data_IF_931285148933
#
_entry.id   IF_931285148933
#
_cell.length_a   1.000
_cell.length_b   1.000
_cell.length_c   1.000
_cell.angle_alpha   90.00
_cell.angle_beta   90.00
_cell.angle_gamma   90.00
#
_symmetry.space_group_name_H-M   'P 1'
#
loop_
_entity.id
_entity.type
_entity.pdbx_description
1 polymer ?
#
# COMPACT_ATOMS: atom_id res chain seq x y z
N UNK A 1 -25.61 21.18 -31.75
CA UNK A 1 -24.39 20.78 -32.94
C UNK A 1 -25.03 20.91 -34.09
N UNK A 2 -24.16 22.03 -35.04
CA UNK A 2 -24.76 22.49 -36.48
C UNK A 2 -24.51 21.57 -37.15
N UNK A 3 -25.65 21.16 -38.52
CA UNK A 3 -25.12 20.27 -39.55
C UNK A 3 -23.85 20.93 -40.18
N UNK A 4 -23.41 22.42 -40.10
CA UNK A 4 -22.58 22.83 -41.16
C UNK A 4 -20.94 22.36 -40.80
N UNK A 5 -20.98 21.95 -38.99
CA UNK A 5 -19.91 21.59 -38.76
C UNK A 5 -19.43 19.77 -39.22
N UNK A 6 -20.63 19.46 -39.75
CA UNK A 6 -20.35 17.94 -39.84
C UNK A 6 -20.78 17.35 -41.39
N UNK A 7 -21.45 18.52 -42.29
CA UNK A 7 -22.17 18.18 -44.00
C UNK A 7 -20.39 17.62 -45.05
N UNK A 8 -20.95 17.03 -45.79
CA UNK A 8 -19.76 17.64 -46.65
C UNK A 8 -19.84 18.45 -47.79
N UNK A 9 -18.68 18.60 -47.93
CA UNK A 9 -18.15 19.83 -48.93
C UNK A 9 -18.40 19.61 -50.47
N UNK A 10 -17.87 18.04 -50.17
CA UNK A 10 -17.54 17.59 -52.08
C UNK A 10 -18.95 16.80 -51.86
N UNK A 11 -19.76 17.17 -53.15
CA UNK A 11 -21.02 16.87 -53.81
C UNK A 11 -20.93 17.53 -55.37
N UNK A 12 -21.78 16.99 -56.08
CA UNK A 12 -22.02 17.32 -57.15
C UNK A 12 -23.31 18.65 -57.45
N UNK A 13 -23.01 19.53 -58.23
CA UNK A 13 -23.91 20.29 -58.75
C UNK A 13 -24.33 20.69 -60.56
N UNK A 14 -25.43 20.47 -60.96
CA UNK A 14 -25.44 20.24 -62.10
C UNK A 14 -26.80 21.83 -62.60
N UNK A 15 -27.09 21.96 -63.74
CA UNK A 15 -27.65 23.35 -63.84
C UNK A 15 -29.10 22.45 -65.07
N UNK A 16 -30.01 23.30 -64.74
CA UNK A 16 -31.35 22.23 -65.21
C UNK A 16 -31.42 21.99 -66.34
N UNK A 17 -31.11 22.57 -67.22
CA UNK A 17 -31.41 22.61 -69.09
C UNK A 17 -30.07 21.79 -69.00
N UNK A 18 -29.07 21.10 -68.31
CA UNK A 18 -28.16 20.00 -68.62
C UNK A 18 -28.72 18.61 -69.15
N UNK A 19 -28.64 17.73 -70.05
CA UNK A 19 -28.83 17.04 -70.77
C UNK A 19 -28.75 15.33 -69.52
N UNK A 20 -29.72 14.53 -70.03
CA UNK A 20 -29.77 13.65 -68.85
C UNK A 20 -28.73 12.94 -68.90
N UNK A 21 -27.78 12.46 -70.23
CA UNK A 21 -26.64 11.94 -70.33
C UNK A 21 -25.24 12.63 -69.88
N UNK A 22 -25.64 14.08 -69.74
CA UNK A 22 -24.10 14.85 -69.19
C UNK A 22 -24.19 14.65 -67.19
N UNK A 23 -25.25 14.63 -66.96
CA UNK A 23 -26.12 14.53 -65.44
C UNK A 23 -25.04 13.24 -65.16
N UNK A 24 -25.75 12.13 -65.98
CA UNK A 24 -25.11 10.92 -65.13
C UNK A 24 -23.81 10.90 -65.48
N UNK A 25 -23.65 10.97 -66.62
CA UNK A 25 -21.83 11.33 -66.76
C UNK A 25 -21.10 11.82 -65.63
N UNK A 26 -21.80 13.03 -64.98
CA UNK A 26 -20.75 14.28 -64.25
C UNK A 26 -21.21 13.38 -62.65
N UNK A 27 -22.35 12.83 -62.42
CA UNK A 27 -22.42 11.62 -61.00
C UNK A 27 -21.64 10.69 -61.15
N UNK A 28 -21.48 9.43 -62.26
CA UNK A 28 -20.69 8.54 -62.51
C UNK A 28 -19.32 9.05 -62.47
N UNK A 29 -18.37 9.90 -63.55
CA UNK A 29 -16.98 10.62 -63.09
C UNK A 29 -16.51 10.67 -61.63
N UNK A 30 -17.21 11.60 -60.84
CA UNK A 30 -17.04 11.72 -59.40
C UNK A 30 -17.53 10.60 -58.50
N UNK A 31 -17.74 9.71 -58.50
CA UNK A 31 -18.39 8.76 -57.95
C UNK A 31 -19.47 9.08 -56.91
N UNK A 32 -20.34 10.16 -57.14
CA UNK A 32 -21.13 10.54 -56.44
C UNK A 32 -22.97 10.04 -56.35
N UNK A 33 -23.02 9.87 -56.04
CA UNK A 33 -25.14 9.27 -55.63
C UNK A 33 -26.17 10.07 -55.52
N UNK A 34 -25.81 11.02 -55.58
CA UNK A 34 -26.36 12.28 -55.89
C UNK A 34 -25.78 13.30 -56.73
N UNK A 35 -26.36 14.14 -57.02
CA UNK A 35 -26.45 16.07 -57.75
C UNK A 35 -27.74 16.58 -57.27
N UNK A 36 -27.37 17.72 -56.88
CA UNK A 36 -28.34 18.82 -56.97
C UNK A 36 -28.33 19.41 -58.16
N UNK A 37 -29.74 20.23 -58.72
CA UNK A 37 -29.78 20.02 -59.55
C UNK A 37 -29.77 21.89 -59.58
N UNK A 38 -29.48 23.06 -59.90
CA UNK A 38 -29.39 24.35 -59.61
C UNK A 38 -30.05 24.84 -61.10
N UNK A 39 -30.52 26.59 -60.57
CA UNK A 39 -30.71 27.51 -61.37
C UNK A 39 -29.42 28.12 -61.67
N UNK A 40 -29.74 29.33 -62.76
CA UNK A 40 -27.98 29.61 -62.54
C UNK A 40 -27.70 30.85 -61.86
N UNK A 41 -28.53 31.12 -61.11
CA UNK A 41 -28.52 31.74 -59.57
C UNK A 41 -27.85 30.75 -57.88
N UNK A 42 -27.62 29.29 -58.54
CA UNK A 42 -27.04 28.66 -57.49
C UNK A 42 -27.92 28.42 -56.83
N UNK A 43 -29.52 28.49 -56.81
CA UNK A 43 -30.75 28.11 -56.20
C UNK A 43 -30.87 26.44 -56.24
N UNK A 44 -31.21 25.93 -55.30
CA UNK A 44 -31.36 24.40 -55.42
C UNK A 44 -33.20 24.66 -56.21
N UNK A 45 -32.95 23.78 -57.48
CA UNK A 45 -34.35 23.19 -57.85
C UNK A 45 -34.95 21.85 -57.99
N UNK A 46 -33.93 21.04 -57.50
CA UNK A 46 -34.67 19.46 -57.48
C UNK A 46 -33.12 18.57 -57.38
N UNK A 47 -33.13 17.75 -57.48
CA UNK A 47 -31.73 16.49 -57.27
C UNK A 47 -32.30 15.24 -57.57
N UNK A 48 -30.98 14.88 -58.37
CA UNK A 48 -30.91 13.68 -59.23
C UNK A 48 -30.14 12.39 -57.71
N UNK A 49 -30.75 11.21 -58.00
CA UNK A 49 -30.31 9.74 -57.36
C UNK A 49 -30.17 9.05 -58.08
N UNK A 50 -29.21 8.10 -58.07
CA UNK A 50 -29.43 6.85 -58.51
C UNK A 50 -30.13 5.96 -59.18
N UNK A 51 -31.20 6.44 -57.74
CA UNK A 51 -32.60 6.17 -57.74
C UNK A 51 -33.37 6.65 -59.05
N UNK A 52 -32.99 8.03 -59.60
CA UNK A 52 -34.04 8.84 -60.63
C UNK A 52 -33.19 7.84 -61.98
N UNK A 53 -31.95 7.85 -61.89
CA UNK A 53 -31.70 7.33 -62.74
C UNK A 53 -31.70 5.61 -63.05
N UNK A 54 -32.15 4.77 -62.41
CA UNK A 54 -32.88 3.62 -62.78
C UNK A 54 -34.18 3.86 -63.20
N UNK A 55 -35.16 5.21 -62.49
CA UNK A 55 -36.50 5.50 -63.07
C UNK A 55 -36.36 5.36 -64.51
N UNK A 56 -35.46 6.27 -64.62
CA UNK A 56 -35.30 7.03 -66.58
C UNK A 56 -34.96 5.64 -67.39
N UNK A 57 -34.25 4.94 -66.67
CA UNK A 57 -34.08 3.95 -67.80
C UNK A 57 -34.79 2.87 -67.96
N UNK A 58 -35.77 2.72 -67.06
CA UNK A 58 -36.82 1.71 -66.55
C UNK A 58 -38.05 2.08 -67.42
N UNK A 59 -38.70 3.57 -67.33
CA UNK A 59 -39.19 4.29 -68.60
C UNK A 59 -38.94 4.49 -69.67
N UNK A 60 -37.61 4.29 -70.25
CA UNK A 60 -36.97 4.82 -71.43
C UNK A 60 -37.10 5.95 -72.29
N UNK A 61 -36.84 6.90 -71.06
CA UNK A 61 -36.85 8.70 -71.27
C UNK A 61 -35.72 8.91 -72.30
N UNK A 62 -35.87 9.45 -73.07
CA UNK A 62 -34.76 10.10 -74.02
C UNK A 62 -33.94 10.86 -73.22
N UNK A 63 -32.65 10.13 -73.51
CA UNK A 63 -31.49 10.81 -72.79
C UNK A 63 -31.03 12.05 -73.12
N UNK A 64 -31.33 13.38 -73.81
CA UNK A 64 -31.01 14.22 -74.58
C UNK A 64 -31.90 15.44 -73.66
N UNK A 65 -32.71 15.07 -73.22
CA UNK A 65 -34.13 15.54 -72.68
C UNK A 65 -33.42 16.34 -71.62
N UNK A 66 -33.68 17.56 -70.82
CA UNK A 66 -32.92 18.37 -69.91
C UNK A 66 -33.39 17.63 -68.61
N UNK A 67 -32.25 17.75 -67.40
CA UNK A 67 -32.49 17.32 -66.70
C UNK A 67 -33.93 17.02 -65.94
N UNK A 68 -34.28 18.55 -65.29
CA UNK A 68 -35.08 19.34 -65.27
C UNK A 68 -36.79 18.41 -65.36
N UNK A 69 -36.76 17.50 -66.55
CA UNK A 69 -38.09 16.74 -67.00
C UNK A 69 -37.88 15.37 -65.85
N UNK A 70 -36.76 15.63 -65.24
CA UNK A 70 -36.86 13.95 -64.02
C UNK A 70 -36.59 14.60 -63.36
N UNK A 71 -36.01 15.39 -62.49
CA UNK A 71 -35.13 15.51 -61.46
C UNK A 71 -36.41 14.84 -59.70
N UNK A 72 -35.95 15.05 -58.95
CA UNK A 72 -36.96 15.13 -57.55
C UNK A 72 -36.80 16.65 -57.61
N UNK A 73 -38.27 17.20 -57.97
CA UNK A 73 -37.81 18.92 -57.95
C UNK A 73 -38.25 19.40 -56.25
N UNK A 74 -37.80 20.92 -56.60
CA UNK A 74 -37.55 21.24 -55.00
C UNK A 74 -38.28 20.88 -54.14
N UNK A 75 -39.75 21.16 -54.64
CA UNK A 75 -41.15 20.69 -53.48
C UNK A 75 -41.13 19.78 -53.06
N UNK A 76 -40.17 18.51 -53.20
CA UNK A 76 -40.35 16.96 -53.08
C UNK A 76 -38.75 16.74 -52.42
N UNK A 77 -38.20 17.60 -52.45
CA UNK A 77 -36.52 17.55 -51.98
C UNK A 77 -36.80 18.04 -50.86
N UNK A 78 -36.54 17.23 -49.52
CA UNK A 78 -36.32 17.88 -48.08
C UNK A 78 -34.67 18.23 -47.90
N UNK A 79 -34.38 19.42 -47.29
CA UNK A 79 -33.06 19.82 -46.84
C UNK A 79 -32.88 20.41 -45.66
N UNK A 80 -31.89 21.07 -45.20
CA UNK A 80 -31.21 21.11 -44.00
C UNK A 80 -30.82 22.59 -43.81
N UNK A 81 -30.76 23.52 -43.16
CA UNK A 81 -29.89 24.88 -42.87
C UNK A 81 -29.13 24.53 -42.53
N UNK A 82 -27.64 25.06 -42.50
CA UNK A 82 -26.30 25.20 -42.29
C UNK A 82 -26.57 25.36 -40.65
N UNK A 83 -27.40 25.93 -39.98
CA UNK A 83 -27.06 25.90 -38.40
C UNK A 83 -28.43 24.90 -37.78
N UNK A 84 -29.17 24.13 -38.60
CA UNK A 84 -29.62 23.18 -38.33
C UNK A 84 -29.24 22.41 -37.08
N UNK A 85 -29.73 21.31 -36.30
CA UNK A 85 -29.38 20.69 -35.33
C UNK A 85 -28.58 18.90 -36.02
N UNK A 86 -28.33 18.25 -35.69
CA UNK A 86 -28.00 16.71 -36.52
C UNK A 86 -29.20 15.56 -36.42
N UNK A 87 -30.03 15.97 -34.86
CA UNK A 87 -31.12 15.23 -34.45
C UNK A 87 -32.41 15.43 -35.64
N UNK A 88 -32.23 16.66 -36.53
CA UNK A 88 -33.26 17.25 -37.70
C UNK A 88 -33.27 16.49 -38.31
N UNK A 89 -31.76 16.55 -39.04
CA UNK A 89 -31.22 15.48 -39.91
C UNK A 89 -31.61 13.94 -39.98
N UNK A 90 -31.58 13.39 -38.77
CA UNK A 90 -31.76 11.63 -38.25
C UNK A 90 -33.47 11.94 -38.41
N UNK A 91 -33.86 12.99 -38.18
CA UNK A 91 -35.73 12.44 -38.55
C UNK A 91 -36.63 12.37 -39.19
N UNK A 92 -35.94 13.69 -40.10
CA UNK A 92 -36.17 13.35 -41.75
C UNK A 92 -35.61 11.97 -42.39
N UNK A 93 -34.11 11.80 -42.34
CA UNK A 93 -34.31 10.29 -42.67
C UNK A 93 -34.63 9.27 -41.99
N UNK A 94 -35.01 9.41 -40.89
CA UNK A 94 -35.93 8.52 -40.42
C UNK A 94 -37.54 8.15 -40.55
N UNK A 95 -38.31 9.44 -41.46
CA UNK A 95 -39.25 9.38 -41.86
C UNK A 95 -39.96 9.14 -42.86
N UNK A 96 -38.87 9.53 -44.02
CA UNK A 96 -38.82 9.89 -45.60
C UNK A 96 -38.02 9.19 -46.40
N UNK A 97 -37.03 7.76 -45.54
CA UNK A 97 -36.51 6.78 -45.97
C UNK A 97 -35.71 7.14 -47.41
N UNK A 98 -35.11 8.68 -47.05
CA UNK A 98 -34.13 9.37 -48.20
C UNK A 98 -32.28 8.96 -47.40
N UNK A 99 -31.52 9.34 -48.42
CA UNK A 99 -29.99 9.09 -48.51
C UNK A 99 -29.28 9.82 -47.73
N UNK A 100 -29.80 11.21 -48.61
CA UNK A 100 -29.30 12.17 -49.03
C UNK A 100 -29.88 13.56 -48.66
N UNK A 101 -29.51 14.39 -47.90
CA UNK A 101 -30.16 16.28 -47.64
C UNK A 101 -29.16 16.85 -48.12
N UNK A 102 -29.58 17.79 -48.80
CA UNK A 102 -28.37 19.19 -49.35
C UNK A 102 -29.10 20.07 -47.92
N UNK A 103 -27.54 20.61 -47.76
CA UNK A 103 -27.30 21.44 -46.75
C UNK A 103 -27.59 23.03 -47.46
N UNK A 104 -28.71 23.56 -46.89
CA UNK A 104 -28.66 25.08 -47.88
C UNK A 104 -28.38 26.46 -46.79
N UNK A 105 -27.46 27.64 -47.18
CA UNK A 105 -27.45 28.80 -46.30
C UNK A 105 -28.43 29.66 -47.43
N UNK A 106 -29.24 30.06 -46.62
CA UNK A 106 -30.32 30.74 -47.38
C UNK A 106 -31.03 29.79 -48.62
N UNK A 107 -31.01 29.88 -49.80
CA UNK A 107 -31.33 29.47 -50.81
C UNK A 107 -30.51 28.17 -51.55
N UNK A 108 -29.02 28.68 -51.57
CA UNK A 108 -27.54 28.07 -51.95
C UNK A 108 -27.61 26.92 -51.41
N UNK A 109 -27.13 25.40 -52.01
CA UNK A 109 -26.45 24.46 -51.66
C UNK A 109 -25.18 24.26 -51.00
N UNK A 110 -24.75 24.51 -50.02
CA UNK A 110 -23.55 24.60 -49.76
C UNK A 110 -22.93 23.24 -49.00
N UNK A 111 -23.58 22.85 -48.88
CA UNK A 111 -23.25 21.04 -48.61
C UNK A 111 -23.98 19.94 -49.03
N UNK A 112 -23.68 18.54 -48.32
CA UNK A 112 -24.50 17.42 -48.10
C UNK A 112 -24.63 16.64 -47.26
N UNK A 113 -25.43 16.37 -46.68
CA UNK A 113 -25.19 14.90 -45.28
C UNK A 113 -25.68 14.12 -45.98
N UNK A 114 -25.31 12.73 -45.45
CA UNK A 114 -25.82 11.31 -45.89
C UNK A 114 -26.23 10.79 -44.54
N UNK A 115 -27.03 10.03 -44.63
CA UNK A 115 -27.76 9.24 -43.59
C UNK A 115 -26.70 8.28 -42.60
N UNK A 116 -25.57 7.96 -43.46
CA UNK A 116 -24.51 6.96 -43.19
C UNK A 116 -23.61 8.45 -41.94
N UNK A 117 -23.22 9.15 -42.74
CA UNK A 117 -22.69 9.85 -42.04
C UNK A 117 -22.88 10.41 -40.80
N UNK A 118 -24.55 10.91 -40.74
CA UNK A 118 -25.42 11.85 -39.65
C UNK A 118 -25.18 10.59 -38.43
N UNK A 119 -25.16 9.14 -38.59
CA UNK A 119 -25.49 8.11 -38.44
C UNK A 119 -24.36 7.74 -37.38
N UNK A 120 -23.18 7.71 -38.22
CA UNK A 120 -21.47 7.44 -37.64
C UNK A 120 -21.61 8.80 -36.60
N UNK A 121 -21.80 10.22 -36.78
CA UNK A 121 -21.44 10.62 -36.13
C UNK A 121 -22.73 10.75 -34.52
N UNK A 122 -23.35 10.49 -34.72
CA UNK A 122 -24.29 10.32 -33.54
C UNK A 122 -23.63 9.52 -32.71
N UNK A 123 -23.57 8.41 -33.21
CA UNK A 123 -22.94 6.91 -32.95
C UNK A 123 -21.48 7.50 -32.06
N UNK A 124 -20.62 7.86 -32.56
CA UNK A 124 -19.25 8.42 -31.67
C UNK A 124 -19.87 9.41 -30.87
N UNK A 125 -20.63 10.25 -31.08
CA UNK A 125 -20.85 11.12 -29.90
C UNK A 125 -21.25 10.26 -28.45
N UNK A 126 -22.17 9.39 -28.56
CA UNK A 126 -22.88 8.69 -28.01
C UNK A 126 -22.18 7.82 -26.92
N UNK A 127 -20.64 7.09 -27.98
CA UNK A 127 -20.08 6.45 -27.27
C UNK A 127 -18.86 7.10 -26.01
N UNK A 128 -18.71 8.55 -26.89
CA UNK A 128 -18.03 9.08 -25.81
C UNK A 128 -18.49 9.79 -24.72
N UNK A 129 -20.35 10.20 -24.39
CA UNK A 129 -20.47 10.69 -23.12
C UNK A 129 -20.74 9.66 -22.73
N UNK A 130 -21.15 8.41 -23.38
CA UNK A 130 -21.02 7.14 -22.27
C UNK A 130 -19.74 6.66 -21.89
N UNK A 131 -19.28 6.95 -21.94
CA UNK A 131 -17.29 6.49 -21.87
C UNK A 131 -16.85 7.53 -20.25
N UNK A 132 -17.61 9.10 -20.91
CA UNK A 132 -17.13 9.86 -19.70
C UNK A 132 -17.88 9.34 -18.25
N UNK A 133 -19.29 9.63 -18.59
CA UNK A 133 -20.26 9.54 -17.98
C UNK A 133 -19.97 7.70 -16.98
N UNK A 134 -18.95 6.49 -17.37
CA UNK A 134 -18.88 5.55 -16.98
C UNK A 134 -17.52 5.99 -16.38
N UNK A 135 -16.63 6.76 -16.46
CA UNK A 135 -15.25 7.04 -15.91
C UNK A 135 -16.18 7.46 -14.62
N UNK A 136 -16.94 8.90 -14.16
CA UNK A 136 -17.27 9.64 -13.45
C UNK A 136 -17.95 8.70 -12.51
N UNK A 137 -19.07 7.78 -13.26
CA UNK A 137 -19.50 7.09 -12.44
C UNK A 137 -18.53 6.14 -11.32
N UNK A 138 -17.45 5.13 -12.27
CA UNK A 138 -16.51 4.29 -11.51
C UNK A 138 -15.97 5.76 -10.48
N UNK A 139 -14.95 6.40 -10.86
CA UNK A 139 -14.15 7.45 -9.92
C UNK A 139 -15.03 7.71 -8.75
N UNK A 140 -16.31 8.19 -8.91
CA UNK A 140 -17.26 7.78 -7.53
C UNK A 140 -17.39 6.73 -6.54
N UNK A 141 -17.89 5.88 -7.21
CA UNK A 141 -17.89 4.61 -6.54
C UNK A 141 -16.53 4.07 -5.83
N UNK A 142 -15.44 4.61 -6.60
CA UNK A 142 -14.01 4.54 -5.25
C UNK A 142 -13.90 5.67 -4.32
N UNK A 143 -14.70 6.37 -4.64
CA UNK A 143 -14.30 7.28 -3.66
C UNK A 143 -15.03 7.52 -2.52
N UNK A 144 -16.19 6.96 -2.12
CA UNK A 144 -17.76 6.62 -1.67
C UNK A 144 -17.32 5.33 -1.07
N UNK A 145 -16.82 4.26 -1.50
CA UNK A 145 -16.10 3.20 -0.91
C UNK A 145 -15.04 3.05 0.29
N UNK A 146 -14.36 3.84 0.33
CA UNK A 146 -12.99 4.46 0.74
C UNK A 146 -13.38 4.77 2.07
N UNK A 147 -13.58 4.20 3.57
CA UNK A 147 -13.53 4.80 4.78
C UNK A 147 -12.62 5.67 5.02
N UNK A 148 -11.97 6.28 4.43
CA UNK A 148 -10.45 7.54 4.56
C UNK A 148 -12.28 8.98 4.30
N UNK A 149 -11.63 9.49 5.15
CA UNK A 149 -12.16 10.77 4.71
C UNK A 149 -10.41 11.57 3.68
N UNK A 150 -12.21 12.27 2.63
CA UNK A 150 -10.86 12.52 0.77
C UNK A 150 -11.41 14.14 0.62
N UNK A 151 -10.90 15.31 1.08
CA UNK A 151 -10.90 16.48 0.89
C UNK A 151 -9.97 16.95 -0.24
N UNK A 152 -10.64 17.22 -1.70
CA UNK A 152 -9.65 18.28 -2.61
C UNK A 152 -9.70 19.32 -2.02
N UNK A 153 -8.36 20.49 -2.49
CA UNK A 153 -8.33 21.98 -2.37
C UNK A 153 -7.24 21.64 -3.34
N UNK A 154 -7.99 23.35 -3.67
CA UNK A 154 -7.27 23.95 -4.55
C UNK A 154 -6.31 24.68 -4.68
N UNK A 155 -5.34 25.36 -5.49
CA UNK A 155 -4.43 26.50 -5.26
C UNK A 155 -4.30 27.67 -4.16
N UNK A 156 -5.50 27.77 -4.48
CA UNK A 156 -6.25 28.94 -3.41
C UNK A 156 -6.94 28.88 -2.04
N UNK A 157 -6.62 27.27 -1.60
CA UNK A 157 -6.87 26.60 -0.64
C UNK A 157 -8.67 26.72 -0.42
N UNK A 158 -9.45 26.67 -1.36
CA UNK A 158 -10.64 26.82 -1.58
C UNK A 158 -11.31 24.85 -1.79
N UNK A 159 -11.71 24.60 -1.04
CA UNK A 159 -12.24 22.97 -0.89
C UNK A 159 -13.26 22.98 -2.66
N UNK A 160 -12.70 22.29 -3.29
CA UNK A 160 -13.11 21.54 -3.99
C UNK A 160 -14.44 20.05 -4.04
N UNK A 161 -13.61 19.27 -3.41
CA UNK A 161 -14.33 18.06 -3.00
C UNK A 161 -14.19 17.57 -1.52
N UNK A 162 -14.83 17.07 -1.28
CA UNK A 162 -15.63 16.24 0.26
C UNK A 162 -16.34 15.82 0.72
N UNK A 163 -15.67 14.28 0.27
CA UNK A 163 -16.24 12.74 0.12
C UNK A 163 -17.32 12.45 1.42
N UNK A 164 -18.10 11.46 1.51
CA UNK A 164 -19.18 10.84 2.68
C UNK A 164 -18.06 10.52 3.90
N UNK A 165 -17.10 10.26 4.00
CA UNK A 165 -16.23 9.66 4.94
C UNK A 165 -15.82 10.65 5.09
N UNK A 166 -15.35 11.83 5.01
CA UNK A 166 -15.05 12.77 5.23
C UNK A 166 -16.07 13.55 6.36
N UNK A 167 -17.36 13.71 5.64
CA UNK A 167 -18.67 14.18 6.36
C UNK A 167 -18.76 13.70 8.19
N UNK A 168 -18.78 12.67 7.60
CA UNK A 168 -19.02 11.45 8.76
C UNK A 168 -17.85 11.40 10.18
N UNK A 169 -16.45 11.76 9.49
CA UNK A 169 -15.25 11.88 10.33
C UNK A 169 -15.47 12.96 11.45
N UNK A 170 -15.67 14.10 10.47
CA UNK A 170 -15.25 15.99 10.76
C UNK A 170 -16.84 15.99 11.53
N UNK A 171 -17.78 15.45 11.10
CA UNK A 171 -19.14 16.13 11.54
C UNK A 171 -19.67 17.20 10.71
N UNK A 172 -18.97 17.74 8.93
CA UNK A 172 -18.90 19.19 8.77
C UNK A 172 -19.49 18.15 7.56
N UNK A 173 -20.44 18.79 6.90
CA UNK A 173 -21.26 18.72 5.45
C UNK A 173 -20.47 19.10 4.40
N UNK A 174 -20.49 18.28 3.62
CA UNK A 174 -19.89 18.63 2.06
C UNK A 174 -20.30 19.98 1.33
N UNK A 175 -22.00 20.15 1.11
CA UNK A 175 -22.72 21.41 0.79
C UNK A 175 -22.42 22.81 1.79
N UNK A 176 -21.76 22.91 3.19
CA UNK A 176 -21.17 24.15 3.91
C UNK A 176 -19.96 24.34 3.52
N UNK A 177 -18.92 23.35 2.92
CA UNK A 177 -17.45 23.15 2.84
C UNK A 177 -17.15 23.37 1.32
N UNK A 178 -17.59 22.64 0.42
CA UNK A 178 -17.43 22.93 -0.68
C UNK A 178 -17.65 24.43 -1.34
N UNK A 179 -16.46 24.90 -1.80
CA UNK A 179 -16.24 26.30 -2.29
C UNK A 179 -15.97 27.19 -1.26
N UNK A 180 -16.02 26.76 -0.23
CA UNK A 180 -15.12 27.84 1.20
C UNK A 180 -13.68 27.66 0.98
N UNK A 181 -12.80 28.32 1.63
CA UNK A 181 -11.33 28.41 1.98
C UNK A 181 -11.35 26.92 3.53
N UNK A 182 -10.18 26.47 3.05
CA UNK A 182 -9.81 25.39 3.54
C UNK A 182 -9.53 26.30 5.35
N UNK A 183 -9.92 26.00 6.27
CA UNK A 183 -9.92 26.10 7.44
C UNK A 183 -8.15 25.88 7.80
N UNK A 184 -7.48 26.80 8.51
CA UNK A 184 -5.97 26.35 8.42
C UNK A 184 -6.53 26.57 10.42
N UNK A 185 -6.48 25.24 10.79
CA UNK A 185 -6.78 24.70 12.30
C UNK A 185 -5.28 24.15 12.89
N UNK A 186 -4.44 23.70 11.72
CA UNK A 186 -2.82 23.76 12.50
C UNK A 186 -1.70 24.56 12.38
N UNK A 187 -1.03 24.50 13.66
CA UNK A 187 -0.02 25.37 13.46
C UNK A 187 0.97 26.14 12.21
N UNK A 188 0.71 27.14 12.18
CA UNK A 188 1.14 28.15 11.16
C UNK A 188 2.79 27.84 10.58
N UNK A 189 2.67 27.51 9.53
CA UNK A 189 2.04 27.63 8.38
C UNK A 189 1.65 25.86 8.27
N UNK A 190 0.19 26.34 7.49
CA UNK A 190 -0.45 25.19 6.90
C UNK A 190 0.23 23.90 6.45
N UNK A 191 -0.32 22.66 6.31
CA UNK A 191 1.21 21.80 5.66
C UNK A 191 0.42 22.08 4.29
N UNK A 192 -0.58 21.82 4.01
CA UNK A 192 -1.72 22.16 2.66
C UNK A 192 -0.45 23.36 1.91
N UNK A 193 -0.68 24.49 2.47
CA UNK A 193 0.11 25.35 2.14
C UNK A 193 1.66 25.43 1.66
N UNK A 194 2.41 24.56 2.45
CA UNK A 194 3.58 24.06 2.31
C UNK A 194 3.72 23.09 1.00
N UNK A 195 2.71 22.08 0.51
CA UNK A 195 2.57 21.04 0.01
C UNK A 195 2.33 21.81 -1.33
N UNK A 196 1.66 22.85 -1.34
CA UNK A 196 1.03 24.11 -2.72
C UNK A 196 2.48 24.53 -3.08
N UNK A 197 3.00 24.92 -2.05
CA UNK A 197 4.36 25.41 -2.61
C UNK A 197 5.48 25.00 -2.79
N UNK A 198 5.85 23.50 -2.55
CA UNK A 198 7.60 23.16 -2.49
C UNK A 198 6.89 21.68 -3.61
N UNK A 199 5.70 21.38 -3.52
CA UNK A 199 4.69 20.31 -4.29
C UNK A 199 5.36 19.18 -3.97
N UNK A 200 6.10 18.94 -2.76
CA UNK A 200 6.23 17.56 -2.07
C UNK A 200 5.40 16.89 -1.40
N UNK A 201 5.09 15.41 -1.47
CA UNK A 201 4.25 14.86 -0.88
C UNK A 201 4.49 14.51 0.63
N UNK A 202 3.41 14.37 1.60
CA UNK A 202 3.61 14.35 2.97
C UNK A 202 2.92 13.25 3.42
N UNK A 203 3.38 11.97 3.97
CA UNK A 203 2.31 11.06 4.41
C UNK A 203 2.28 10.63 5.85
N UNK A 204 1.39 10.10 6.47
CA UNK A 204 1.72 9.75 7.86
C UNK A 204 1.77 10.95 8.70
N UNK A 205 0.93 11.94 8.68
CA UNK A 205 1.12 13.15 9.61
C UNK A 205 0.01 13.22 10.18
N UNK A 206 0.51 12.67 11.75
CA UNK A 206 -0.66 12.88 12.95
C UNK A 206 -1.51 13.97 13.19
N UNK A 207 -2.57 14.01 13.63
CA UNK A 207 -3.58 15.28 13.56
C UNK A 207 -4.16 15.10 14.98
N UNK A 208 -3.76 15.50 16.10
CA UNK A 208 -4.60 14.91 17.05
C UNK A 208 -6.01 15.98 17.62
N UNK A 209 -7.15 15.51 17.49
CA UNK A 209 -8.08 17.02 17.76
C UNK A 209 -8.03 17.13 19.16
N UNK A 210 -9.16 18.53 19.08
CA UNK A 210 -9.38 18.81 20.48
C UNK A 210 -10.60 18.23 21.04
N UNK A 211 -11.29 17.42 20.33
CA UNK A 211 -12.19 16.32 20.91
C UNK A 211 -11.77 14.91 21.53
N UNK A 212 -9.90 14.66 21.14
CA UNK A 212 -9.02 13.53 21.26
C UNK A 212 -8.82 12.89 20.70
N UNK A 213 -9.21 12.21 19.58
CA UNK A 213 -9.61 11.82 18.12
C UNK A 213 -8.29 12.21 17.69
N UNK A 214 -7.39 11.01 16.94
CA UNK A 214 -6.17 10.82 16.53
C UNK A 214 -6.35 11.08 14.84
N UNK A 215 -5.93 11.30 13.96
CA UNK A 215 -6.07 11.15 12.26
C UNK A 215 -4.44 11.04 12.02
N UNK A 216 -4.61 10.08 10.78
CA UNK A 216 -3.05 10.02 10.21
C UNK A 216 -3.82 10.58 9.16
N UNK A 217 -2.86 11.73 8.52
CA UNK A 217 -2.78 12.42 7.30
C UNK A 217 -2.46 11.97 6.23
N UNK A 218 -2.55 11.90 4.72
CA UNK A 218 -1.64 12.29 4.24
C UNK A 218 -2.21 13.31 3.56
N UNK A 219 -1.18 14.24 2.72
CA UNK A 219 -1.19 14.88 1.66
C UNK A 219 -0.62 14.90 0.20
N UNK A 220 -1.19 15.16 -1.28
CA UNK A 220 -0.36 14.37 -2.18
C UNK A 220 -1.17 15.59 -3.27
N UNK A 221 0.29 16.47 -3.91
CA UNK A 221 -0.05 17.56 -4.76
C UNK A 221 -0.89 16.69 -5.82
N UNK A 222 -1.82 17.74 -6.23
CA UNK A 222 -2.64 17.24 -7.86
C UNK A 222 -2.04 18.33 -8.27
N UNK A 223 -1.53 17.77 -10.20
CA UNK A 223 -0.54 18.01 -10.67
C UNK A 223 -1.42 18.19 -12.22
N UNK A 224 -1.67 19.26 -12.94
CA UNK A 224 -1.77 19.42 -13.98
C UNK A 224 -0.84 20.33 -15.05
N UNK A 225 -1.08 19.56 -16.30
CA UNK A 225 0.59 20.08 -17.07
C UNK A 225 1.52 20.45 -16.50
N UNK A 226 2.02 19.86 -15.29
CA UNK A 226 3.53 20.28 -14.60
C UNK A 226 2.99 20.76 -13.55
N UNK A 227 2.17 21.96 -13.81
CA UNK A 227 1.81 22.98 -12.08
C UNK A 227 1.24 21.94 -11.51
N UNK A 228 0.79 22.67 -10.06
CA UNK A 228 0.17 22.56 -9.11
C UNK A 228 -0.69 23.07 -9.14
N UNK A 229 -2.33 22.86 -9.16
CA UNK A 229 -3.58 22.93 -8.99
C UNK A 229 -3.80 22.51 -7.45
N UNK A 230 -3.85 21.93 -6.83
CA UNK A 230 -4.33 21.67 -5.43
C UNK A 230 -3.26 20.44 -4.65
N UNK A 231 -4.33 19.92 -3.72
CA UNK A 231 -3.98 18.92 -2.84
C UNK A 231 -4.87 18.26 -2.46
N UNK A 232 -4.77 17.10 -2.61
CA UNK A 232 -5.46 15.73 -2.33
C UNK A 232 -4.96 15.75 -0.49
N UNK A 233 -6.06 15.66 0.24
CA UNK A 233 -5.46 15.24 1.57
C UNK A 233 -6.37 13.85 1.71
N UNK A 234 -5.81 12.90 2.06
CA UNK A 234 -6.67 11.80 3.14
C UNK A 234 -6.58 11.34 4.12
N UNK A 235 -7.49 11.08 4.76
CA UNK A 235 -7.24 11.30 6.95
C UNK A 235 -8.09 9.83 7.06
N UNK A 236 -7.52 8.85 8.30
CA UNK A 236 -7.82 8.19 8.73
C UNK A 236 -8.21 8.38 9.90
N UNK A 237 -8.66 8.01 10.94
CA UNK A 237 -9.31 7.71 12.62
C UNK A 237 -8.51 6.50 13.08
N UNK A 238 -7.28 6.88 13.66
CA UNK A 238 -6.38 6.27 14.10
C UNK A 238 -6.52 6.16 15.77
N UNK A 239 -7.56 7.10 16.57
CA UNK A 239 -7.80 6.48 17.79
C UNK A 239 -7.57 5.23 18.31
N UNK A 240 -8.25 4.11 18.31
CA UNK A 240 -8.36 3.10 18.63
C UNK A 240 -7.46 2.16 18.70
N UNK A 241 -6.75 2.45 17.09
CA UNK A 241 -5.26 2.08 17.26
C UNK A 241 -4.14 2.41 18.17
N UNK A 242 -3.96 3.81 18.34
CA UNK A 242 -3.30 4.23 19.65
C UNK A 242 -3.67 3.96 20.61
N UNK A 243 -4.80 3.98 21.25
CA UNK A 243 -5.21 3.55 22.57
C UNK A 243 -5.04 2.02 22.70
N UNK A 244 -5.46 0.85 22.00
CA UNK A 244 -4.63 -0.36 22.16
C UNK A 244 -3.40 -0.37 22.35
N UNK A 245 -2.66 0.43 21.57
CA UNK A 245 -1.10 0.44 21.42
C UNK A 245 -0.60 1.11 22.60
N UNK A 246 -1.09 2.13 23.05
CA UNK A 246 -0.94 2.60 24.77
C UNK A 246 -1.43 1.59 25.43
N UNK A 247 -2.24 1.40 25.55
CA UNK A 247 -3.09 -0.35 26.41
C UNK A 247 -1.67 -1.35 26.84
N UNK A 248 -1.33 -1.63 25.22
CA UNK A 248 -0.27 -2.25 24.97
C UNK A 248 0.95 -2.19 26.39
N UNK A 249 1.24 -1.20 25.75
CA UNK A 249 2.72 -0.26 26.45
C UNK A 249 2.37 -0.15 27.99
N UNK A 250 1.30 0.51 28.21
CA UNK A 250 0.98 0.44 29.89
C UNK A 250 0.74 -1.33 30.32
N UNK A 251 0.75 -2.04 30.02
CA UNK A 251 0.47 -3.86 30.20
C UNK A 251 1.52 -4.00 30.26
N UNK A 252 2.49 -3.74 28.98
CA UNK A 252 4.03 -4.10 29.53
C UNK A 252 4.59 -3.39 30.14
N UNK A 253 4.53 -2.19 30.94
CA UNK A 253 5.19 -1.25 31.47
C UNK A 253 4.90 -1.85 32.97
N UNK A 254 3.58 -2.42 33.65
CA UNK A 254 2.92 -2.98 34.61
C UNK A 254 3.74 -4.54 34.90
N UNK A 255 3.78 -5.21 33.75
CA UNK A 255 4.10 -6.60 33.72
C UNK A 255 5.77 -6.13 34.56
N UNK A 256 6.43 -5.41 33.57
CA UNK A 256 7.86 -5.01 33.79
C UNK A 256 7.91 -5.16 35.66
N UNK A 257 7.17 -3.52 36.39
CA UNK A 257 7.12 -3.78 37.36
C UNK A 257 6.96 -4.47 38.22
N UNK A 258 5.44 -5.35 38.06
CA UNK A 258 5.36 -6.84 39.02
C UNK A 258 6.92 -7.79 38.94
N UNK A 259 7.28 -8.18 37.44
CA UNK A 259 8.54 -8.64 37.44
C UNK A 259 9.79 -8.40 38.20
N UNK A 260 9.95 -7.09 38.38
CA UNK A 260 11.17 -6.32 39.28
C UNK A 260 10.58 -6.64 40.78
N UNK A 261 9.50 -7.23 41.47
CA UNK A 261 8.81 -7.31 42.33
C UNK A 261 9.60 -9.19 42.66
N UNK A 262 9.82 -9.78 41.98
CA UNK A 262 9.91 -10.86 42.03
C UNK A 262 11.61 -10.86 42.14
N UNK A 263 12.21 -9.73 41.74
CA UNK A 263 13.83 -9.77 41.73
C UNK A 263 14.22 -9.61 43.69
N UNK A 264 15.04 -10.17 44.53
CA UNK A 264 15.08 -10.38 45.27
C UNK A 264 15.45 -9.30 46.52
N UNK A 265 15.40 -8.10 45.28
CA UNK A 265 15.96 -6.92 46.18
C UNK A 265 16.28 -5.57 45.16
N UNK A 266 16.27 -4.45 45.20
CA UNK A 266 16.55 -3.53 44.02
C UNK A 266 17.96 -3.29 43.74
N UNK A 267 19.11 -3.98 44.53
CA UNK A 267 20.41 -4.03 44.07
C UNK A 267 20.74 -4.87 43.35
N UNK A 268 20.01 -6.04 43.01
CA UNK A 268 20.23 -7.01 42.42
C UNK A 268 19.29 -6.35 40.89
N UNK A 269 18.25 -6.05 40.99
CA UNK A 269 17.53 -5.02 39.73
C UNK A 269 18.54 -3.71 39.27
N UNK A 270 19.10 -3.22 40.15
CA UNK A 270 20.39 -2.11 39.28
C UNK A 270 20.91 -2.60 38.81
N UNK A 271 21.98 -3.61 39.26
CA UNK A 271 22.63 -4.16 39.11
C UNK A 271 23.12 -4.88 37.67
N UNK A 272 21.57 -5.65 37.34
CA UNK A 272 21.07 -5.95 36.04
C UNK A 272 20.63 -5.13 34.93
N UNK A 273 19.92 -3.84 35.27
CA UNK A 273 19.74 -2.56 34.43
C UNK A 273 21.04 -1.48 34.10
N UNK A 274 21.94 -1.92 35.03
CA UNK A 274 23.11 -0.95 34.98
C UNK A 274 23.93 -1.59 33.37
N UNK A 275 23.89 -2.92 33.12
CA UNK A 275 24.90 -4.12 32.02
C UNK A 275 24.10 -3.79 31.07
N UNK A 276 24.77 -3.37 29.74
CA UNK A 276 24.73 -3.22 28.33
C UNK A 276 24.50 -4.15 28.10
N UNK A 277 23.21 -4.70 27.13
CA UNK A 277 24.13 -5.76 25.70
C UNK A 277 24.31 -5.03 24.41
N UNK A 278 25.12 -5.72 23.78
CA UNK A 278 25.35 -4.76 22.48
C UNK A 278 24.55 -5.96 21.12
N UNK A 279 23.99 -5.19 20.24
CA UNK A 279 23.60 -6.07 18.95
C UNK A 279 24.99 -5.64 18.63
N UNK A 280 25.28 -6.25 17.38
CA UNK A 280 26.66 -6.63 16.42
C UNK A 280 26.08 -6.42 14.90
N UNK A 281 26.85 -6.90 14.27
CA UNK A 281 27.38 -7.07 12.68
C UNK A 281 28.83 -7.67 13.06
N UNK A 282 28.95 -9.05 12.94
CA UNK A 282 30.09 -9.99 12.13
C UNK A 282 30.24 -10.05 10.50
N UNK A 283 32.18 -9.00 11.09
CA UNK A 283 33.03 -9.11 9.95
C UNK A 283 34.17 -10.14 9.50
N UNK A 284 34.01 -11.55 8.68
CA UNK A 284 34.54 -12.48 9.12
C UNK A 284 36.20 -12.33 8.18
N UNK A 285 36.49 -11.24 7.44
CA UNK A 285 37.13 -11.04 6.86
C UNK A 285 38.48 -10.08 8.19
N UNK A 286 37.80 -9.56 8.89
CA UNK A 286 38.96 -8.62 9.75
C UNK A 286 39.11 -9.31 11.24
N UNK A 287 37.46 -9.97 11.52
CA UNK A 287 37.69 -11.48 12.37
C UNK A 287 36.91 -10.42 13.43
N UNK A 288 36.40 -9.08 13.04
CA UNK A 288 35.88 -8.07 13.91
C UNK A 288 34.05 -7.67 14.13
N UNK A 289 33.68 -7.13 15.22
CA UNK A 289 32.10 -6.67 14.80
C UNK A 289 32.55 -5.38 14.99
N UNK A 290 31.14 -4.79 14.33
CA UNK A 290 30.56 -3.65 14.63
C UNK A 290 29.73 -3.79 15.54
N UNK A 291 29.32 -2.26 16.32
CA UNK A 291 28.02 -2.27 17.34
C UNK A 291 27.13 -1.66 16.45
N UNK A 292 25.63 -2.00 16.05
CA UNK A 292 24.52 -1.51 15.59
C UNK A 292 23.79 -1.12 16.39
N UNK A 293 23.79 -1.36 17.56
CA UNK A 293 22.82 -0.84 18.65
C UNK A 293 23.44 -1.24 20.19
N UNK A 294 22.63 -0.98 21.37
CA UNK A 294 23.13 -0.47 22.83
C UNK A 294 21.54 -0.84 23.38
N UNK A 295 21.37 -1.83 24.23
CA UNK A 295 20.72 -2.11 25.17
C UNK A 295 20.79 -1.83 26.27
N UNK A 296 20.88 -0.33 26.78
CA UNK A 296 21.03 -0.05 28.26
C UNK A 296 20.88 -0.78 29.83
N UNK A 297 19.83 -1.29 29.62
CA UNK A 297 19.15 -1.96 30.44
C UNK A 297 19.58 -3.87 29.54
N UNK A 298 20.05 -4.12 29.19
CA UNK A 298 20.68 -5.48 28.31
C UNK A 298 20.25 -6.33 29.59
N UNK A 299 21.15 -6.53 30.58
CA UNK A 299 21.59 -7.43 31.53
C UNK A 299 19.83 -7.59 32.12
N UNK A 300 19.04 -6.63 32.05
CA UNK A 300 17.59 -7.17 33.05
C UNK A 300 16.79 -7.57 31.82
N UNK A 301 16.78 -7.09 30.64
CA UNK A 301 15.91 -8.09 29.34
C UNK A 301 16.31 -9.27 29.40
N UNK A 302 17.67 -9.99 29.43
CA UNK A 302 18.33 -10.99 29.33
C UNK A 302 17.69 -11.67 30.22
N UNK A 303 17.79 -11.47 31.26
CA UNK A 303 16.91 -12.22 32.57
C UNK A 303 15.51 -12.22 32.14
N UNK A 304 14.44 -11.19 32.25
CA UNK A 304 13.87 -11.38 32.10
C UNK A 304 13.41 -12.52 30.53
N UNK A 305 13.83 -12.54 29.76
CA UNK A 305 13.67 -13.22 28.72
C UNK A 305 14.22 -14.72 28.62
N UNK A 306 15.27 -14.93 30.16
CA UNK A 306 15.31 -16.01 30.49
C UNK A 306 14.30 -16.97 30.90
N UNK A 307 13.55 -16.19 32.02
CA UNK A 307 12.34 -16.50 32.73
C UNK A 307 11.19 -16.61 32.26
N UNK A 308 11.07 -15.93 31.16
CA UNK A 308 10.09 -16.82 30.15
C UNK A 308 9.97 -17.56 29.49
N UNK A 309 11.31 -17.60 28.69
CA UNK A 309 11.57 -19.20 28.08
C UNK A 309 11.07 -20.14 29.24
N UNK A 310 12.18 -20.16 30.54
CA UNK A 310 11.79 -20.83 31.34
C UNK A 310 10.27 -21.21 31.74
N UNK A 311 9.56 -20.40 31.69
CA UNK A 311 8.03 -20.37 32.24
C UNK A 311 7.49 -21.03 31.08
N UNK A 312 7.90 -21.20 30.02
CA UNK A 312 6.75 -22.22 28.99
C UNK A 312 7.14 -23.00 29.31
N UNK A 313 8.79 -23.50 29.33
CA UNK A 313 9.66 -25.12 29.69
C UNK A 313 8.82 -25.68 30.73
N UNK A 314 8.60 -24.62 31.73
CA UNK A 314 7.55 -25.40 32.74
C UNK A 314 6.17 -25.97 32.31
N UNK A 315 5.46 -25.06 31.39
CA UNK A 315 4.09 -25.17 31.00
C UNK A 315 4.39 -26.76 30.67
N UNK A 316 5.02 -26.60 29.68
CA UNK A 316 5.79 -27.80 28.82
C UNK A 316 5.93 -29.09 29.70
N UNK A 317 6.30 -29.33 30.92
CA UNK A 317 6.27 -30.30 32.09
C UNK A 317 7.69 -30.57 32.50
N UNK A 318 8.89 -29.49 31.45
CA UNK A 318 9.85 -29.87 31.77
C UNK A 318 10.67 -29.70 33.20
N UNK A 319 10.23 -28.79 34.07
CA UNK A 319 10.45 -28.99 35.69
C UNK A 319 9.77 -29.91 36.50
N UNK A 320 9.02 -30.73 35.54
CA UNK A 320 8.65 -32.02 36.60
C UNK A 320 9.41 -33.46 36.33
N UNK A 321 10.34 -32.94 35.53
CA UNK A 321 11.82 -34.17 34.96
C UNK A 321 12.63 -34.39 36.45
N UNK A 322 12.88 -35.07 36.65
CA UNK A 322 13.91 -35.67 37.66
C UNK A 322 14.95 -34.68 37.59
N UNK A 323 15.57 -34.03 38.86
CA UNK A 323 17.40 -33.06 38.59
C UNK A 323 17.20 -31.52 38.29
N UNK A 324 15.62 -31.48 37.79
CA UNK A 324 15.37 -30.10 37.08
C UNK A 324 14.38 -29.45 38.15
N UNK A 325 15.18 -28.90 39.31
CA UNK A 325 14.23 -28.38 40.46
C UNK A 325 13.77 -26.97 39.65
N UNK A 326 12.28 -26.98 39.92
CA UNK A 326 12.25 -25.01 39.35
C UNK A 326 12.84 -24.05 39.85
N UNK A 327 12.80 -24.18 41.88
CA UNK A 327 13.39 -22.86 42.12
C UNK A 327 14.65 -22.76 42.55
N UNK A 328 15.39 -23.71 41.91
CA UNK A 328 17.42 -23.83 41.63
C UNK A 328 17.27 -23.10 40.48
N UNK A 329 16.55 -23.51 39.28
CA UNK A 329 16.45 -22.57 37.75
C UNK A 329 16.28 -21.65 38.37
N UNK A 330 15.20 -21.05 38.50
CA UNK A 330 14.50 -19.42 38.87
C UNK A 330 15.56 -18.51 39.71
N UNK A 331 16.82 -19.26 40.91
CA UNK A 331 17.08 -18.53 41.15
C UNK A 331 18.49 -18.18 40.48
N UNK A 332 19.08 -19.65 39.84
CA UNK A 332 20.24 -19.34 38.98
C UNK A 332 20.09 -18.30 37.65
N UNK A 333 18.87 -18.33 37.36
CA UNK A 333 18.64 -17.05 35.98
C UNK A 333 18.49 -15.77 36.55
N UNK A 334 18.15 -15.42 37.98
CA UNK A 334 18.27 -14.30 38.27
C UNK A 334 19.97 -13.74 38.49
N UNK A 335 20.02 -14.57 39.24
CA UNK A 335 21.94 -13.88 39.83
C UNK A 335 22.72 -14.58 38.63
N UNK A 336 22.70 -15.20 37.56
CA UNK A 336 24.07 -15.86 36.91
C UNK A 336 24.68 -14.65 36.43
N UNK A 337 24.11 -13.82 35.92
CA UNK A 337 24.75 -12.39 34.92
C UNK A 337 25.34 -11.32 36.09
N UNK A 338 25.05 -11.32 36.99
CA UNK A 338 25.11 -10.54 38.40
C UNK A 338 26.25 -9.96 38.39
N UNK A 339 27.56 -10.50 37.81
CA UNK A 339 28.94 -10.49 37.92
C UNK A 339 29.36 -9.80 36.62
N UNK A 340 28.85 -9.67 35.82
CA UNK A 340 29.24 -9.17 34.03
C UNK A 340 29.49 -7.90 34.19
N UNK A 341 30.85 -8.10 33.72
CA UNK A 341 31.77 -6.47 33.34
C UNK A 341 31.24 -6.22 31.82
N UNK A 342 30.75 -4.68 31.83
CA UNK A 342 30.70 -4.68 30.37
C UNK A 342 31.23 -3.69 29.36
N UNK A 343 32.23 -3.62 28.56
CA UNK A 343 32.89 -2.25 27.87
C UNK A 343 31.91 -1.07 27.74
N UNK A 344 32.13 -0.04 28.24
CA UNK A 344 31.39 1.20 27.44
C UNK A 344 31.84 1.28 26.00
N UNK A 345 30.87 0.78 25.17
CA UNK A 345 30.92 0.92 23.80
C UNK A 345 29.65 1.65 22.82
N UNK A 346 30.01 2.34 22.01
CA UNK A 346 28.95 3.36 21.26
C UNK A 346 28.47 2.44 19.99
N UNK A 347 27.73 2.83 19.59
CA UNK A 347 26.82 2.37 17.77
C UNK A 347 27.99 3.35 17.09
N UNK A 348 28.26 1.72 16.18
CA UNK A 348 29.34 2.53 14.92
C UNK A 348 30.62 1.96 15.66
N UNK A 349 31.22 1.27 16.84
CA UNK A 349 32.47 1.53 17.08
C UNK A 349 32.39 0.09 16.65
N UNK A 350 33.81 -0.52 16.14
CA UNK A 350 34.62 -1.75 15.49
C UNK A 350 35.19 -2.50 16.16
N UNK A 351 35.36 -3.53 16.99
CA UNK A 351 36.27 -3.50 18.20
C UNK A 351 36.26 -5.40 17.52
N UNK A 352 37.75 -5.80 17.83
CA UNK A 352 37.92 -7.58 18.29
C UNK A 352 37.09 -7.56 19.40
N UNK A 353 35.92 -9.29 19.19
CA UNK A 353 34.89 -9.55 20.40
C UNK A 353 36.28 -9.56 21.73
N UNK A 354 37.46 -10.73 21.22
CA UNK A 354 37.64 -11.60 22.19
C UNK A 354 38.70 -10.37 23.07
N UNK A 355 39.06 -9.05 22.32
CA UNK A 355 39.83 -7.70 23.50
C UNK A 355 39.07 -6.90 23.90
N UNK A 356 37.72 -6.93 23.70
CA UNK A 356 36.36 -5.91 24.19
C UNK A 356 35.94 -6.70 25.08
N UNK A 357 35.74 -7.97 25.41
CA UNK A 357 34.52 -8.57 25.96
C UNK A 357 35.36 -9.64 27.06
N UNK A 358 34.91 -9.60 28.09
CA UNK A 358 35.39 -10.99 28.74
C UNK A 358 35.01 -12.34 28.36
N UNK A 359 36.07 -13.19 29.20
CA UNK A 359 35.81 -15.00 28.89
C UNK A 359 34.23 -14.94 29.97
N UNK A 360 33.80 -16.00 29.19
CA UNK A 360 31.84 -15.97 30.14
C UNK A 360 32.24 -16.72 31.69
N UNK A 361 33.68 -17.30 31.63
CA UNK A 361 33.90 -18.36 32.71
C UNK A 361 34.23 -17.39 34.02
N UNK A 362 34.47 -16.18 33.18
CA UNK A 362 34.79 -15.14 34.37
C UNK A 362 33.79 -14.91 35.28
N UNK A 363 32.89 -13.66 34.39
CA UNK A 363 31.34 -13.37 35.02
C UNK A 363 30.92 -14.50 36.10
N UNK A 364 30.60 -15.86 35.19
CA UNK A 364 29.98 -16.98 35.70
C UNK A 364 30.42 -16.91 37.21
N UNK A 365 31.79 -17.18 37.72
CA UNK A 365 32.39 -17.41 38.64
C UNK A 365 32.39 -15.94 39.95
N UNK A 366 32.56 -14.83 39.17
CA UNK A 366 32.07 -13.66 40.31
C UNK A 366 30.48 -13.65 40.64
N UNK A 367 30.05 -14.12 39.63
CA UNK A 367 28.17 -14.27 39.66
C UNK A 367 27.90 -14.96 40.54
N UNK A 368 28.72 -16.52 40.62
CA UNK A 368 28.55 -17.06 41.40
C UNK A 368 29.05 -16.88 43.30
N UNK A 369 30.35 -16.34 43.02
CA UNK A 369 30.36 -15.50 44.37
C UNK A 369 29.53 -14.92 45.22
N UNK A 370 28.94 -13.70 44.18
CA UNK A 370 28.00 -13.09 44.54
C UNK A 370 26.70 -14.10 45.18
N UNK A 371 25.99 -14.30 44.42
CA UNK A 371 24.67 -15.44 44.72
C UNK A 371 25.40 -16.64 46.26
N UNK A 372 26.70 -16.87 46.29
CA UNK A 372 27.10 -17.30 47.80
C UNK A 372 27.19 -16.33 48.90
N UNK A 373 27.95 -15.51 48.56
CA UNK A 373 28.43 -14.50 49.46
C UNK A 373 27.38 -13.26 50.31
N UNK A 374 26.80 -12.70 49.44
CA UNK A 374 25.46 -11.95 49.58
C UNK A 374 24.18 -12.41 49.91
N UNK A 375 23.89 -12.94 48.95
CA UNK A 375 22.99 -13.37 48.64
C UNK A 375 22.44 -14.93 49.20
N UNK A 376 23.15 -15.75 49.99
CA UNK A 376 23.03 -16.38 50.93
C UNK A 376 22.52 -17.80 49.92
N UNK A 377 22.73 -17.90 48.44
CA UNK A 377 22.26 -18.84 47.62
C UNK A 377 22.34 -20.37 47.94
N UNK A 378 21.67 -21.39 48.07
CA UNK A 378 21.67 -22.97 47.76
C UNK A 378 22.88 -23.63 47.03
N UNK A 379 23.79 -24.26 47.27
CA UNK A 379 24.89 -24.81 46.57
C UNK A 379 25.01 -25.04 45.20
N UNK A 380 23.70 -25.59 45.35
CA UNK A 380 23.02 -26.16 43.61
C UNK A 380 22.43 -24.74 42.77
N UNK A 381 22.42 -23.32 43.30
CA UNK A 381 22.13 -22.61 42.69
C UNK A 381 24.13 -21.71 42.56
N UNK A 382 24.27 -22.12 43.14
CA UNK A 382 25.73 -21.31 43.19
C UNK A 382 26.29 -22.19 42.25
N UNK A 383 26.59 -23.36 42.19
CA UNK A 383 26.74 -24.94 41.33
C UNK A 383 26.66 -24.33 39.86
N UNK A 384 25.21 -24.20 38.97
CA UNK A 384 25.00 -23.84 38.02
C UNK A 384 25.09 -22.63 37.56
N UNK A 385 25.01 -21.35 38.17
CA UNK A 385 25.74 -20.52 38.18
C UNK A 385 26.89 -20.33 37.26
N UNK A 386 27.96 -21.19 38.42
CA UNK A 386 29.52 -21.21 38.24
C UNK A 386 29.89 -21.83 37.14
N UNK A 387 29.05 -22.71 36.48
CA UNK A 387 29.46 -23.49 35.43
C UNK A 387 28.72 -23.54 34.55
N UNK A 388 27.83 -22.41 33.99
CA UNK A 388 26.72 -22.50 32.92
C UNK A 388 27.65 -22.08 31.28
N UNK A 389 28.86 -21.22 31.81
CA UNK A 389 29.49 -21.30 30.73
C UNK A 389 30.79 -22.45 30.26
N UNK A 390 30.77 -23.36 30.94
CA UNK A 390 31.87 -24.70 31.06
C UNK A 390 30.93 -25.44 29.90
N UNK A 391 31.59 -26.28 29.24
CA UNK A 391 31.18 -27.39 28.28
C UNK A 391 31.44 -28.46 29.04
N UNK A 392 30.60 -29.50 29.30
CA UNK A 392 30.25 -30.68 29.96
C UNK A 392 31.70 -31.00 30.20
N UNK A 393 32.78 -31.51 29.53
CA UNK A 393 33.74 -32.32 29.14
C UNK A 393 35.31 -31.10 30.16
N UNK A 394 34.55 -30.34 30.56
CA UNK A 394 35.70 -29.13 31.18
C UNK A 394 34.82 -29.01 32.47
N UNK A 395 33.58 -29.23 33.17
CA UNK A 395 33.46 -30.13 34.24
C UNK A 395 34.36 -30.45 35.72
N UNK A 396 34.76 -30.04 36.85
CA UNK A 396 35.46 -31.02 37.86
C UNK A 396 35.00 -31.97 38.05
N UNK A 397 35.78 -32.61 38.18
CA UNK A 397 35.80 -34.38 38.56
C UNK A 397 34.70 -34.77 39.27
N UNK A 398 34.28 -33.85 40.34
CA UNK A 398 33.13 -33.75 41.56
C UNK A 398 32.21 -32.79 41.37
N UNK A 399 32.32 -32.20 40.21
CA UNK A 399 30.48 -32.24 39.74
C UNK A 399 29.85 -32.95 39.54
N UNK A 400 28.31 -32.05 41.04
CA UNK A 400 27.28 -33.13 41.64
C UNK A 400 26.58 -33.46 40.03
N UNK A 401 26.91 -34.54 39.98
CA UNK A 401 26.19 -35.17 38.59
C UNK A 401 24.28 -35.41 38.39
N UNK A 402 23.69 -35.37 39.39
CA UNK A 402 22.15 -34.04 39.48
C UNK A 402 21.72 -33.54 39.32
N UNK A 403 23.00 -32.47 38.66
CA UNK A 403 22.51 -31.04 38.11
C UNK A 403 23.11 -31.46 36.82
N UNK A 404 23.39 -32.25 36.45
CA UNK A 404 23.48 -32.05 34.83
C UNK A 404 22.41 -31.83 33.77
N UNK A 405 21.44 -32.18 34.16
CA UNK A 405 19.55 -31.96 33.41
C UNK A 405 19.67 -30.63 33.69
N UNK A 406 19.41 -29.97 34.60
CA UNK A 406 19.39 -28.41 34.95
C UNK A 406 20.30 -27.51 34.00
N UNK A 407 21.88 -27.91 34.31
CA UNK A 407 22.55 -27.23 33.44
C UNK A 407 22.69 -27.09 32.28
N UNK A 408 21.97 -28.22 31.73
CA UNK A 408 22.30 -28.07 29.75
C UNK A 408 20.51 -27.53 29.93
N UNK A 409 20.10 -27.79 30.80
CA UNK A 409 18.22 -26.75 30.19
C UNK A 409 18.72 -25.14 30.27
N UNK A 410 19.81 -24.84 31.32
CA UNK A 410 20.01 -23.62 31.99
C UNK A 410 20.45 -22.74 30.61
N UNK A 411 21.86 -23.97 30.09
CA UNK A 411 22.63 -23.42 29.17
C UNK A 411 21.76 -23.03 27.55
N UNK A 412 20.79 -23.90 27.83
CA UNK A 412 19.84 -23.89 26.67
C UNK A 412 18.82 -22.36 26.77
N UNK A 413 18.67 -22.09 27.76
CA UNK A 413 17.33 -20.76 28.41
C UNK A 413 18.62 -19.60 27.77
N UNK A 414 19.59 -19.97 28.54
CA UNK A 414 20.90 -18.73 28.53
C UNK A 414 21.07 -18.38 26.81
N UNK A 415 21.13 -19.01 26.22
CA UNK A 415 21.37 -19.46 24.73
C UNK A 415 20.51 -18.75 23.87
N UNK A 416 19.19 -19.17 24.49
CA UNK A 416 17.98 -18.27 23.84
C UNK A 416 17.70 -17.14 24.02
N UNK A 417 17.75 -16.78 25.63
CA UNK A 417 17.56 -15.60 26.00
C UNK A 417 18.36 -14.29 25.56
N UNK A 418 19.98 -14.98 25.20
CA UNK A 418 20.81 -13.36 24.36
C UNK A 418 20.07 -14.01 22.90
N UNK A 419 19.79 -14.71 22.17
CA UNK A 419 19.01 -14.96 20.77
C UNK A 419 18.06 -13.51 20.68
N UNK A 420 17.01 -13.98 21.24
CA UNK A 420 16.09 -13.17 22.04
C UNK A 420 16.07 -11.86 21.97
N UNK A 421 17.24 -11.52 23.26
CA UNK A 421 17.46 -10.17 23.66
C UNK A 421 18.51 -9.41 22.37
N UNK A 422 19.45 -9.96 21.89
CA UNK A 422 20.34 -9.03 21.18
C UNK A 422 19.65 -9.36 19.21
N UNK A 423 19.28 -10.40 18.77
CA UNK A 423 18.42 -11.23 17.23
C UNK A 423 17.48 -10.88 17.57
N UNK A 424 16.69 -10.36 18.59
CA UNK A 424 14.93 -10.47 18.08
C UNK A 424 14.48 -11.52 17.73
N UNK A 425 15.05 -12.99 17.84
CA UNK A 425 15.22 -13.90 17.66
C UNK A 425 13.45 -14.89 17.58
N UNK A 426 13.08 -15.52 16.60
CA UNK A 426 11.34 -16.03 17.07
C UNK A 426 11.87 -17.13 17.18
N UNK A 427 11.58 -17.90 18.44
CA UNK A 427 11.95 -19.46 18.93
C UNK A 427 10.12 -20.35 19.34
N UNK A 428 10.51 -21.16 18.56
CA UNK A 428 9.76 -22.23 18.70
C UNK A 428 10.30 -23.56 19.46
N UNK A 429 9.40 -24.50 20.35
CA UNK A 429 10.46 -25.53 20.74
C UNK A 429 8.95 -26.40 20.88
N UNK A 430 9.62 -27.53 21.34
CA UNK A 430 9.06 -28.94 21.47
C UNK A 430 9.67 -29.66 22.53
N UNK A 431 9.10 -29.91 23.10
CA UNK A 431 8.93 -30.87 24.57
C UNK A 431 8.65 -32.76 23.89
N UNK A 432 9.25 -33.60 24.66
CA UNK A 432 8.90 -34.95 24.50
C UNK A 432 9.74 -35.53 25.43
N UNK A 433 9.26 -35.87 26.51
CA UNK A 433 9.76 -36.62 27.73
C UNK A 433 11.31 -35.45 28.19
N UNK A 434 12.25 -36.00 28.19
CA UNK A 434 13.65 -35.13 28.56
C UNK A 434 14.18 -34.24 27.00
N UNK A 435 13.12 -34.61 26.16
CA UNK A 435 13.94 -34.14 24.85
C UNK A 435 13.27 -33.07 24.39
N UNK A 436 14.08 -31.74 23.74
CA UNK A 436 13.78 -30.26 23.69
C UNK A 436 14.48 -30.61 22.32
N UNK A 437 13.51 -30.16 21.48
CA UNK A 437 13.93 -29.32 19.70
C UNK A 437 13.98 -28.37 20.16
N UNK A 438 14.10 -27.24 19.48
CA UNK A 438 14.73 -25.65 19.42
C UNK A 438 15.06 -25.14 18.14
N UNK A 439 13.44 -24.57 17.79
CA UNK A 439 13.45 -23.80 16.27
C UNK A 439 14.26 -22.29 16.28
N UNK A 440 14.98 -21.67 16.23
CA UNK A 440 15.66 -20.44 16.17
C UNK A 440 15.60 -19.84 14.68
N UNK A 441 14.49 -18.60 14.83
CA UNK A 441 14.89 -17.95 13.42
C UNK A 441 15.52 -16.42 13.97
N UNK A 442 16.21 -15.86 13.22
CA UNK A 442 16.66 -14.53 13.09
C UNK A 442 16.81 -13.64 11.98
N UNK A 443 16.86 -12.53 12.36
CA UNK A 443 16.67 -11.57 10.69
C UNK A 443 17.82 -12.27 9.98
N UNK A 444 19.04 -12.19 10.68
CA UNK A 444 20.47 -12.89 9.88
C UNK A 444 20.27 -14.74 9.47
N UNK A 445 19.69 -14.82 8.60
CA UNK A 445 19.83 -16.66 8.26
C UNK A 445 20.99 -17.16 8.72
N UNK A 446 22.08 -16.68 9.06
CA UNK A 446 23.01 -17.86 9.20
C UNK A 446 23.21 -17.95 10.94
N UNK A 447 22.28 -16.88 11.42
CA UNK A 447 22.12 -17.93 12.99
C UNK A 447 21.19 -18.71 13.01
N UNK A 448 20.01 -18.88 12.08
CA UNK A 448 18.90 -19.97 11.62
C UNK A 448 19.55 -21.46 12.08
N UNK A 449 18.51 -21.68 13.48
CA UNK A 449 19.08 -23.32 13.64
C UNK A 449 17.74 -24.21 14.34
N UNK A 450 18.23 -25.39 14.27
CA UNK A 450 17.33 -26.49 14.87
C UNK A 450 18.32 -27.33 15.61
N UNK A 451 18.17 -26.93 17.08
CA UNK A 451 18.52 -27.86 18.10
C UNK A 451 17.54 -28.91 18.55
N UNK A 452 18.62 -29.94 18.92
CA UNK A 452 17.95 -30.83 19.85
C UNK A 452 18.84 -31.50 20.61
N UNK A 453 18.05 -31.54 21.85
CA UNK A 453 18.57 -32.00 23.37
C UNK A 453 18.33 -32.65 23.99
N UNK A 454 18.65 -33.55 24.36
CA UNK A 454 18.37 -34.84 25.71
C UNK A 454 18.68 -34.33 27.10
N UNK A 455 17.85 -33.96 27.59
CA UNK A 455 18.24 -33.19 29.14
C UNK A 455 19.61 -33.96 30.17
N UNK A 456 18.91 -35.56 29.76
CA UNK A 456 19.46 -36.33 30.56
C UNK A 456 20.61 -37.07 30.52
N UNK A 457 20.79 -37.47 28.51
CA UNK A 457 21.77 -37.98 28.38
C UNK A 457 22.87 -37.12 27.71
N UNK A 458 22.18 -35.67 27.08
CA UNK A 458 23.59 -34.42 26.19
C UNK A 458 23.47 -34.67 25.00
N UNK A 459 23.11 -35.43 24.69
CA UNK A 459 23.12 -35.69 23.44
C UNK A 459 22.42 -34.77 22.73
N UNK A 460 23.45 -33.65 21.96
CA UNK A 460 22.77 -32.80 21.27
C UNK A 460 23.18 -33.12 19.58
N UNK A 461 22.26 -32.81 18.79
CA UNK A 461 22.49 -32.40 17.44
C UNK A 461 21.37 -30.95 17.03
N UNK A 462 22.77 -30.30 16.32
CA UNK A 462 22.76 -29.08 15.58
C UNK A 462 22.40 -28.98 14.27
N UNK A 463 21.60 -28.53 14.01
CA UNK A 463 21.53 -28.39 12.00
C UNK A 463 21.21 -26.69 11.49
N UNK A 464 21.90 -26.32 10.67
CA UNK A 464 20.77 -25.32 10.06
C UNK A 464 19.74 -25.56 9.59
N UNK A 465 18.80 -24.24 9.80
CA UNK A 465 17.50 -24.30 9.25
C UNK A 465 17.54 -23.16 7.85
N UNK A 466 17.16 -23.99 6.60
CA UNK A 466 17.51 -24.29 5.29
C UNK A 466 15.81 -22.95 4.92
N UNK A 467 16.15 -21.80 4.40
CA UNK A 467 15.14 -21.02 3.89
C UNK A 467 14.20 -21.88 3.20
N UNK A 468 12.75 -21.84 3.97
CA UNK A 468 11.44 -21.65 3.31
C UNK A 468 11.35 -23.39 3.37
N UNK A 469 12.02 -24.10 4.62
CA UNK A 469 11.12 -24.38 5.39
C UNK A 469 9.92 -24.45 6.02
N UNK A 470 8.63 -24.87 5.92
CA UNK A 470 7.62 -24.94 6.56
C UNK A 470 7.91 -25.00 8.46
N UNK A 471 7.30 -24.40 9.45
CA UNK A 471 7.10 -24.67 11.05
C UNK A 471 6.51 -25.52 11.47
#
# INVERSE_FOLDING_TARGET
MTIGNIMSKDFSTVIKEESISDVVEKIHRRDHSVAFVIDEDNKLCGMVTNGTIKEIIAKGVSYKRPIEDVMISKEKTDTLNIRDDILNAINIFKEKDIRFLPVLKEEEVVGVISQRKAMKFLIKKQVQDGLESRKEKKARMIVESLNEGLIVVDKDLTVMEFNPAAEKMTGLKADERIGKKSENRSKDPSIVEMVIKDGIPRFNQEVKMRDGRIFLVNYVPLKQNGDIEGVVQSFSDITAFKQLQDQVSKTKEELDKAFALTLPNSKVEYKLKATPEYIDAFDPSTNTIKITDVIKSGGYVHVVNSLKVAADFNEMGLMKLIGIEKDTLVESIIFHDLGKSQPDLNIGDIVSPNEAFELGILHAARSADMAEKYYNKAQDVVTIIRYHHHPEDKLPKDFPTHLLPLLRLFQVIDGLSAAITRRNAKVTYKVDGSKLKVVEQNEHPKYNRVLNIDLYTGRTEETPLKQGAEV
#
